data_IF_657362917838
#
_entry.id   IF_657362917838
#
_cell.length_a   1.000
_cell.length_b   1.000
_cell.length_c   1.000
_cell.angle_alpha   90.00
_cell.angle_beta   90.00
_cell.angle_gamma   90.00
#
_symmetry.space_group_name_H-M   'P 1'
#
loop_
_entity.id
_entity.type
_entity.pdbx_description
1 polymer ?
#
# COMPACT_ATOMS: atom_id res chain seq x y z
N UNK A 1 -14.44 2.45 14.31
CA UNK A 1 -15.78 3.16 13.68
C UNK A 1 -16.28 1.84 12.28
N UNK A 2 -17.26 1.24 12.59
CA UNK A 2 -17.76 0.24 11.58
C UNK A 2 -18.34 0.65 11.09
N UNK A 3 -18.18 0.54 9.60
CA UNK A 3 -19.08 1.40 8.45
C UNK A 3 -19.98 0.12 8.53
N UNK A 4 -21.62 0.23 9.24
CA UNK A 4 -22.86 -0.40 9.15
C UNK A 4 -23.15 -1.02 7.63
N UNK A 5 -22.63 -2.53 7.29
CA UNK A 5 -22.92 -2.75 5.52
C UNK A 5 -24.15 -2.53 5.41
N UNK A 6 -25.18 -2.78 5.93
CA UNK A 6 -27.02 -1.96 5.93
C UNK A 6 -27.27 -0.45 4.99
N UNK A 7 -25.68 0.20 5.34
CA UNK A 7 -25.60 1.36 5.01
C UNK A 7 -24.65 1.70 3.60
N UNK A 8 -23.66 0.99 3.29
CA UNK A 8 -22.83 1.06 2.55
C UNK A 8 -23.16 0.76 0.89
N UNK A 9 -23.30 1.96 -0.01
CA UNK A 9 -23.41 1.57 -1.15
C UNK A 9 -25.15 2.61 -1.46
N UNK A 10 -25.82 2.48 -0.26
CA UNK A 10 -26.87 3.33 -0.56
C UNK A 10 -26.91 5.26 -0.46
N UNK A 11 -28.10 5.15 -1.09
CA UNK A 11 -28.21 7.02 -1.34
C UNK A 11 -28.23 7.86 -0.18
N UNK A 12 -28.10 7.33 0.97
CA UNK A 12 -27.42 7.99 2.08
C UNK A 12 -26.23 8.06 2.60
N UNK A 13 -25.53 6.83 2.20
CA UNK A 13 -23.97 6.65 2.05
C UNK A 13 -23.37 7.84 1.51
N UNK A 14 -23.66 7.89 -0.18
CA UNK A 14 -23.53 8.59 -1.31
C UNK A 14 -24.06 10.03 -0.57
N UNK A 15 -24.98 10.33 0.03
CA UNK A 15 -25.02 12.28 0.01
C UNK A 15 -24.46 12.37 1.83
N UNK A 16 -24.14 11.37 2.03
CA UNK A 16 -23.12 11.35 3.59
C UNK A 16 -21.65 11.91 2.97
N UNK A 17 -21.45 11.01 2.39
CA UNK A 17 -20.06 11.57 1.61
C UNK A 17 -20.16 12.79 0.78
N UNK A 18 -20.60 13.09 -0.12
CA UNK A 18 -20.88 14.37 -0.61
C UNK A 18 -20.79 15.38 0.11
N UNK A 19 -22.06 15.23 1.50
CA UNK A 19 -21.66 16.26 2.22
C UNK A 19 -20.60 16.62 3.05
N UNK A 20 -19.80 15.59 3.30
CA UNK A 20 -18.39 15.44 4.03
C UNK A 20 -17.07 16.48 3.46
N UNK A 21 -17.29 15.96 1.53
CA UNK A 21 -16.59 16.32 0.55
C UNK A 21 -16.76 17.88 0.62
N UNK A 22 -18.00 18.56 0.18
CA UNK A 22 -18.25 19.52 0.40
C UNK A 22 -18.02 20.32 1.37
N UNK A 23 -18.29 19.58 2.23
CA UNK A 23 -17.34 20.73 4.14
C UNK A 23 -16.40 20.46 4.40
N UNK A 24 -15.60 19.57 4.09
CA UNK A 24 -14.10 19.51 3.84
C UNK A 24 -13.28 20.63 3.04
N UNK A 25 -13.95 20.67 1.48
CA UNK A 25 -13.83 21.50 0.47
C UNK A 25 -13.77 23.21 0.97
N UNK A 26 -14.75 23.27 1.91
CA UNK A 26 -14.69 24.76 2.26
C UNK A 26 -13.78 24.84 3.28
N UNK A 27 -13.80 24.05 4.41
CA UNK A 27 -12.67 24.40 5.67
C UNK A 27 -11.36 24.02 5.03
N UNK A 28 -10.98 23.38 4.13
CA UNK A 28 -9.42 23.86 3.94
C UNK A 28 -9.26 25.04 3.12
N UNK A 29 -10.20 26.07 2.75
CA UNK A 29 -9.40 27.19 3.07
C UNK A 29 -9.29 28.19 4.21
N UNK A 30 -9.66 27.34 5.79
CA UNK A 30 -9.82 28.31 6.80
C UNK A 30 -8.52 27.23 7.30
N UNK A 31 -7.40 28.04 8.06
CA UNK A 31 -5.93 27.43 8.89
C UNK A 31 -6.12 28.64 9.82
N UNK A 32 -5.67 27.98 11.21
CA UNK A 32 -5.93 26.34 10.97
C UNK A 32 -6.69 25.94 11.37
N UNK A 33 -6.70 24.31 11.09
CA UNK A 33 -8.32 23.58 11.51
C UNK A 33 -7.81 23.01 12.46
N UNK A 34 -9.66 22.61 12.77
CA UNK A 34 -10.16 22.46 13.76
C UNK A 34 -9.77 21.18 14.22
N UNK A 35 -9.28 20.54 15.64
CA UNK A 35 -9.15 18.77 15.65
C UNK A 35 -10.26 18.26 14.80
N UNK A 36 -11.63 17.97 14.88
CA UNK A 36 -12.77 17.66 14.49
C UNK A 36 -12.55 17.43 12.99
N UNK A 37 -11.93 18.69 12.49
CA UNK A 37 -12.02 18.82 11.00
C UNK A 37 -10.59 17.55 10.65
N UNK A 38 -9.73 18.02 11.53
CA UNK A 38 -8.60 17.12 10.90
C UNK A 38 -8.99 16.16 10.83
N UNK A 39 -9.45 15.02 12.20
CA UNK A 39 -10.04 13.62 12.21
C UNK A 39 -11.04 13.26 10.70
N UNK A 40 -12.21 14.27 10.61
CA UNK A 40 -12.59 13.84 9.36
C UNK A 40 -11.97 14.16 8.06
N UNK A 41 -10.41 14.79 7.95
CA UNK A 41 -9.80 14.35 6.89
C UNK A 41 -8.82 13.27 6.92
N UNK A 42 -8.60 12.44 8.20
CA UNK A 42 -7.86 11.48 7.75
C UNK A 42 -8.96 9.76 7.62
N UNK A 43 -9.86 10.10 8.65
CA UNK A 43 -10.88 9.09 8.09
C UNK A 43 -11.32 9.16 6.43
N UNK A 44 -11.27 10.28 5.73
CA UNK A 44 -11.69 10.29 4.46
C UNK A 44 -10.20 9.75 3.40
N UNK A 45 -9.35 9.87 4.02
CA UNK A 45 -8.15 9.39 3.49
C UNK A 45 -7.96 8.01 3.77
N UNK A 46 -8.00 7.40 4.96
CA UNK A 46 -8.08 6.33 5.55
C UNK A 46 -9.31 5.61 4.65
N UNK A 47 -10.57 5.67 4.63
CA UNK A 47 -12.08 5.49 3.81
C UNK A 47 -11.71 5.47 3.08
N UNK A 48 -12.24 4.53 1.89
CA UNK A 48 -13.00 4.37 0.28
C UNK A 48 -14.06 4.78 0.31
N UNK A 49 -14.45 6.25 1.03
CA UNK A 49 -15.87 6.70 0.96
C UNK A 49 -16.82 7.35 -0.43
N UNK A 50 -15.74 7.53 -1.66
CA UNK A 50 -16.15 7.41 -2.42
C UNK A 50 -16.54 5.97 -3.26
N UNK A 51 -17.93 5.53 -3.53
CA UNK A 51 -18.36 4.83 -4.17
C UNK A 51 -18.27 4.56 -5.68
N UNK A 52 -16.80 4.98 -6.16
CA UNK A 52 -16.70 4.92 -7.60
C UNK A 52 -15.00 5.24 -8.05
N UNK A 53 -14.66 5.10 -8.47
CA UNK A 53 -12.96 4.84 -9.24
C UNK A 53 -12.84 6.00 -10.30
N UNK A 54 -14.06 6.91 -10.65
CA UNK A 54 -14.02 7.44 -11.75
C UNK A 54 -12.36 8.84 -11.36
N UNK A 55 -12.50 8.95 -9.95
CA UNK A 55 -11.30 10.62 -9.95
C UNK A 55 -10.52 10.22 -8.49
N UNK A 56 -10.44 8.61 -7.76
CA UNK A 56 -10.49 9.09 -6.29
C UNK A 56 -8.49 9.29 -5.62
N UNK A 57 -7.83 8.77 -6.64
CA UNK A 57 -6.67 8.10 -5.83
C UNK A 57 -5.42 9.01 -5.91
N UNK A 58 -5.36 10.25 -7.13
CA UNK A 58 -5.58 11.37 -7.12
C UNK A 58 -5.53 12.68 -5.45
N UNK A 59 -7.02 12.23 -5.16
CA UNK A 59 -7.25 12.82 -4.12
C UNK A 59 -6.84 12.63 -2.49
N UNK A 60 -7.09 11.44 -2.31
CA UNK A 60 -5.97 10.79 -1.38
C UNK A 60 -4.70 11.05 -0.85
N UNK A 61 -3.63 10.86 -1.73
CA UNK A 61 -2.34 11.54 -1.54
C UNK A 61 -2.36 12.70 -1.15
N UNK A 62 -3.30 14.43 -2.57
CA UNK A 62 -3.17 15.40 -2.23
C UNK A 62 -3.90 15.67 -0.76
N UNK A 63 -5.23 14.49 -0.28
CA UNK A 63 -5.74 14.99 1.06
C UNK A 63 -4.80 14.92 2.00
N UNK A 64 -3.99 13.84 2.19
CA UNK A 64 -3.13 13.20 3.32
C UNK A 64 -2.08 14.05 3.50
N UNK A 65 -1.57 14.58 2.33
CA UNK A 65 -0.60 15.82 2.18
C UNK A 65 -0.85 16.96 2.20
N UNK A 66 -2.25 17.29 2.37
CA UNK A 66 -3.25 18.76 3.18
C UNK A 66 -3.22 18.36 4.46
N UNK A 67 -3.82 17.70 4.89
CA UNK A 67 -3.86 17.00 6.52
C UNK A 67 -2.20 17.33 7.25
N UNK A 68 -1.13 16.65 6.75
CA UNK A 68 0.25 16.49 6.91
C UNK A 68 0.55 18.26 7.24
N UNK A 69 -0.13 18.76 5.96
CA UNK A 69 0.70 20.65 6.36
C UNK A 69 -1.01 20.97 7.50
N UNK A 70 -1.88 21.36 7.80
CA UNK A 70 -2.42 21.44 8.54
C UNK A 70 -2.26 20.98 9.99
N UNK A 71 -1.73 19.49 10.40
CA UNK A 71 -1.23 19.49 11.40
C UNK A 71 0.05 19.98 11.98
N UNK A 72 0.58 20.30 10.73
CA UNK A 72 1.89 21.61 10.91
C UNK A 72 1.80 22.63 11.58
N UNK A 73 0.81 22.94 10.96
CA UNK A 73 0.37 24.54 11.75
C UNK A 73 -0.43 24.08 12.68
N UNK A 74 -1.15 23.24 13.52
CA UNK A 74 -2.35 23.04 14.42
C UNK A 74 -1.43 22.64 15.25
N UNK A 75 0.14 22.08 15.71
CA UNK A 75 0.48 21.27 16.45
C UNK A 75 1.75 22.56 17.26
N UNK A 76 2.16 22.50 18.19
CA UNK A 76 2.99 23.04 19.06
C UNK A 76 4.87 22.31 19.19
N UNK A 77 4.97 21.38 18.06
CA UNK A 77 6.03 20.58 18.02
C UNK A 77 7.33 20.89 19.09
N UNK A 78 7.27 22.06 18.93
CA UNK A 78 8.80 22.49 20.19
C UNK A 78 8.12 22.05 21.51
N UNK A 79 6.88 22.28 22.31
CA UNK A 79 6.78 21.49 23.42
C UNK A 79 6.67 20.16 23.78
N UNK A 80 6.13 19.34 22.33
CA UNK A 80 6.70 17.96 22.54
C UNK A 80 7.54 17.65 22.83
N UNK A 81 8.76 18.20 21.95
CA UNK A 81 9.93 17.28 21.84
C UNK A 81 10.87 17.68 22.59
N UNK A 82 10.46 18.65 23.72
CA UNK A 82 10.97 19.32 24.71
C UNK A 82 10.61 18.49 26.38
N UNK A 83 9.66 17.63 26.33
CA UNK A 83 8.80 16.82 26.85
C UNK A 83 9.86 15.93 27.52
N UNK A 84 10.22 15.50 28.72
CA UNK A 84 11.02 14.03 28.83
C UNK A 84 9.85 12.64 28.89
N UNK A 85 10.65 11.83 28.39
CA UNK A 85 9.73 10.91 28.00
C UNK A 85 9.01 10.01 28.95
N UNK A 86 9.23 10.37 30.35
CA UNK A 86 8.50 10.17 31.96
C UNK A 86 7.29 10.80 31.87
N UNK A 87 6.81 11.64 31.45
CA UNK A 87 5.49 12.65 31.62
C UNK A 87 4.57 12.10 30.83
N UNK A 88 3.72 11.69 31.62
CA UNK A 88 2.22 11.08 31.36
C UNK A 88 1.61 12.42 30.03
N UNK A 89 2.25 11.97 29.19
CA UNK A 89 1.29 12.86 28.25
C UNK A 89 -0.65 12.36 27.92
N UNK A 90 -1.04 13.91 28.12
CA UNK A 90 -2.34 14.17 28.48
C UNK A 90 -3.70 13.21 27.51
N UNK A 91 -4.38 13.15 27.86
CA UNK A 91 -5.64 12.21 27.13
C UNK A 91 -5.59 13.28 25.38
N UNK A 92 -5.53 14.22 25.61
CA UNK A 92 -5.62 15.54 24.51
C UNK A 92 -4.49 15.13 23.40
N UNK A 93 -3.06 15.15 24.74
CA UNK A 93 -2.03 15.13 23.55
C UNK A 93 -1.83 13.41 23.09
N UNK A 94 -1.79 12.31 23.28
CA UNK A 94 -1.87 11.38 23.12
C UNK A 94 -2.49 11.05 21.73
N UNK A 95 -3.93 11.78 21.28
CA UNK A 95 -4.51 11.48 20.11
C UNK A 95 -4.17 12.91 18.99
N UNK A 96 -3.54 13.67 19.82
CA UNK A 96 -2.74 14.00 18.53
C UNK A 96 -1.95 13.42 17.91
N UNK A 97 -0.83 13.04 18.75
CA UNK A 97 0.46 12.30 18.31
C UNK A 97 0.25 10.72 17.28
N UNK A 98 -1.25 10.48 18.27
CA UNK A 98 -1.72 9.00 17.48
C UNK A 98 -2.33 9.64 15.64
N UNK A 99 -2.73 10.78 16.03
CA UNK A 99 -3.33 11.30 14.43
C UNK A 99 -2.35 11.42 13.88
N UNK A 100 -1.15 12.34 14.17
CA UNK A 100 0.12 12.78 13.45
C UNK A 100 0.59 11.28 12.91
N UNK A 101 1.23 10.27 13.61
CA UNK A 101 1.34 9.33 13.42
C UNK A 101 0.81 8.64 11.90
N UNK A 102 -0.56 8.36 12.35
CA UNK A 102 -1.81 7.87 11.41
C UNK A 102 -1.57 9.01 10.19
N UNK A 103 -1.87 9.82 10.37
CA UNK A 103 -1.31 10.53 9.03
C UNK A 103 0.19 10.99 8.53
N UNK A 104 0.83 10.72 9.05
CA UNK A 104 2.41 9.94 8.37
C UNK A 104 2.11 8.93 7.66
N UNK A 105 1.44 7.86 8.08
CA UNK A 105 1.73 6.54 7.43
C UNK A 105 0.33 6.49 6.40
N UNK A 106 -0.18 7.15 6.37
CA UNK A 106 -0.99 7.00 5.14
C UNK A 106 -0.71 8.16 3.87
N UNK A 107 0.00 8.98 4.23
CA UNK A 107 0.34 9.66 3.21
C UNK A 107 1.55 8.76 2.51
N UNK A 108 2.61 8.33 3.75
CA UNK A 108 3.89 7.39 2.93
C UNK A 108 3.18 6.33 1.89
N UNK A 109 2.07 5.40 2.95
CA UNK A 109 1.70 4.31 2.31
C UNK A 109 0.82 5.04 0.19
N UNK A 110 0.18 6.04 0.39
CA UNK A 110 -0.08 6.69 -1.03
C UNK A 110 1.37 7.23 -1.52
N UNK A 111 2.52 7.83 -1.02
CA UNK A 111 3.33 8.65 -1.71
C UNK A 111 4.29 7.75 -2.49
N UNK A 112 4.51 6.43 -1.95
CA UNK A 112 5.10 5.43 -2.51
C UNK A 112 4.22 4.83 -3.35
N UNK A 113 3.23 4.34 -3.34
CA UNK A 113 2.23 4.28 -4.70
C UNK A 113 2.19 4.75 -5.64
N UNK A 114 1.98 6.31 -5.47
CA UNK A 114 2.59 7.20 -6.82
C UNK A 114 3.73 7.69 -7.41
N UNK A 115 4.62 7.12 -6.58
CA UNK A 115 6.55 7.61 -6.63
C UNK A 115 6.35 9.11 -6.56
N UNK A 116 5.85 9.74 -5.49
CA UNK A 116 6.02 11.31 -5.42
C UNK A 116 6.87 11.74 -4.40
N UNK A 117 7.10 12.74 -4.14
CA UNK A 117 8.09 13.11 -2.49
C UNK A 117 7.14 13.21 -1.37
N UNK A 118 7.02 12.78 -0.34
CA UNK A 118 6.18 13.30 0.80
C UNK A 118 6.19 14.46 1.48
N UNK A 119 5.11 15.09 1.88
CA UNK A 119 5.33 16.15 2.74
C UNK A 119 5.56 15.88 4.34
N UNK A 120 6.14 14.90 4.33
CA UNK A 120 6.02 14.23 6.06
C UNK A 120 7.32 14.71 6.81
N UNK A 121 7.80 15.39 7.84
CA UNK A 121 8.51 16.05 8.40
C UNK A 121 9.10 14.27 9.34
N UNK A 122 9.93 13.55 8.32
CA UNK A 122 10.70 12.22 8.53
C UNK A 122 11.13 12.23 10.12
N UNK A 123 12.22 13.59 10.48
CA UNK A 123 12.58 14.00 11.83
C UNK A 123 11.52 13.49 12.81
N UNK A 124 10.68 14.44 12.59
CA UNK A 124 9.40 14.11 13.56
C UNK A 124 8.77 13.22 13.73
N UNK A 125 8.05 12.45 12.56
CA UNK A 125 8.13 11.06 12.66
C UNK A 125 8.61 10.29 13.75
N UNK A 126 10.05 9.84 12.98
CA UNK A 126 10.74 9.54 14.09
C UNK A 126 10.68 9.50 15.44
N UNK A 127 10.55 10.69 15.66
CA UNK A 127 10.47 11.08 17.51
C UNK A 127 9.34 10.27 18.05
N UNK A 128 7.73 10.63 17.44
CA UNK A 128 7.01 10.61 17.51
C UNK A 128 6.59 8.34 17.75
N UNK A 129 7.05 8.18 16.94
CA UNK A 129 7.58 6.89 16.46
C UNK A 129 8.02 6.70 18.16
N UNK A 130 9.02 6.92 18.82
CA UNK A 130 9.51 6.44 19.60
C UNK A 130 8.91 6.88 21.01
N UNK A 131 8.17 8.09 21.23
CA UNK A 131 7.35 8.26 22.16
C UNK A 131 6.35 6.84 22.41
N UNK A 132 5.57 6.65 20.93
CA UNK A 132 4.33 6.17 21.57
C UNK A 132 5.16 4.48 21.61
N UNK A 133 6.08 3.94 21.27
CA UNK A 133 6.72 2.74 21.61
C UNK A 133 7.15 2.93 23.01
N UNK A 134 7.80 3.52 23.43
CA UNK A 134 8.53 3.88 24.73
C UNK A 134 7.71 4.25 26.07
N UNK A 135 6.54 5.10 25.89
CA UNK A 135 5.53 5.82 26.89
C UNK A 135 4.63 4.36 27.31
N UNK A 136 4.70 4.20 28.76
CA UNK A 136 3.58 3.46 29.12
C UNK A 136 1.98 4.34 28.80
N UNK A 137 1.23 3.81 28.47
CA UNK A 137 -0.12 4.44 28.36
C UNK A 137 -0.66 4.68 27.20
N UNK A 138 0.11 4.38 25.73
CA UNK A 138 -0.37 3.66 24.73
C UNK A 138 -0.65 2.70 24.26
N UNK A 139 -1.73 1.66 24.01
CA UNK A 139 -2.36 0.35 23.61
C UNK A 139 -1.46 -0.05 22.67
N UNK A 140 -1.38 -1.34 22.36
CA UNK A 140 -0.43 -2.34 21.39
C UNK A 140 -1.12 -2.03 20.03
N UNK A 141 -2.55 -1.35 19.88
CA UNK A 141 -2.58 -1.08 17.91
C UNK A 141 -1.98 -0.05 18.15
N UNK A 142 -1.95 0.73 19.14
CA UNK A 142 -1.39 2.48 18.58
C UNK A 142 0.23 2.12 18.35
N UNK A 143 1.19 1.14 18.78
CA UNK A 143 2.39 0.16 18.81
C UNK A 143 2.42 -0.27 17.52
N UNK A 144 1.55 -0.75 17.32
CA UNK A 144 1.44 -1.51 15.59
C UNK A 144 1.11 -0.51 14.69
N UNK A 145 0.70 0.45 14.58
CA UNK A 145 0.62 1.52 13.79
C UNK A 145 1.83 2.54 13.42
N UNK A 146 2.71 2.72 14.99
CA UNK A 146 4.41 3.34 15.06
C UNK A 146 4.80 2.10 14.43
N UNK A 147 4.82 1.05 14.44
CA UNK A 147 6.00 0.32 13.96
C UNK A 147 5.53 -0.16 12.32
N UNK A 148 4.20 0.13 12.23
CA UNK A 148 4.32 0.28 10.56
C UNK A 148 4.26 1.40 10.29
N UNK A 149 4.61 2.35 10.47
CA UNK A 149 5.08 3.57 10.06
C UNK A 149 6.45 3.64 9.58
N UNK A 150 6.90 3.27 11.09
CA UNK A 150 8.55 2.93 11.19
C UNK A 150 9.03 2.00 9.93
N UNK A 151 8.44 0.93 9.40
CA UNK A 151 8.59 0.06 8.04
C UNK A 151 8.41 1.16 6.63
N UNK A 152 7.06 1.66 6.85
CA UNK A 152 7.03 2.22 5.53
C UNK A 152 7.73 3.39 5.80
N UNK A 153 8.67 4.44 6.41
CA UNK A 153 9.63 4.94 6.41
C UNK A 153 10.90 4.75 5.43
N UNK A 154 11.12 2.85 6.28
CA UNK A 154 12.38 2.99 5.28
C UNK A 154 12.28 2.31 4.24
N UNK A 155 10.95 1.54 3.49
CA UNK A 155 10.39 1.75 2.45
C UNK A 155 10.54 3.31 1.23
N UNK A 156 9.87 4.02 2.14
CA UNK A 156 10.07 5.43 1.35
C UNK A 156 11.54 5.67 0.92
N UNK A 157 12.19 5.81 2.05
CA UNK A 157 13.81 6.12 1.94
C UNK A 157 14.41 5.06 0.85
N UNK A 158 14.35 3.68 0.62
CA UNK A 158 14.50 3.07 -0.21
C UNK A 158 13.83 3.37 -1.31
N UNK A 159 12.75 3.18 -1.77
CA UNK A 159 12.05 3.50 -3.16
C UNK A 159 12.03 4.74 -3.89
N UNK A 160 11.58 5.79 -3.04
CA UNK A 160 11.38 6.95 -3.78
C UNK A 160 12.42 8.11 -3.31
N UNK A 161 13.33 7.88 -2.41
CA UNK A 161 14.56 9.24 -1.65
C UNK A 161 15.87 8.16 -2.36
N UNK A 162 15.46 7.10 -2.90
CA UNK A 162 16.64 6.22 -3.13
C UNK A 162 18.30 6.23 -2.39
N UNK A 163 18.12 6.69 -0.69
CA UNK A 163 18.85 6.55 -0.43
C UNK A 163 19.35 5.41 0.49
N UNK A 164 18.62 4.45 0.60
CA UNK A 164 19.18 2.96 0.82
C UNK A 164 19.06 1.98 -0.32
N UNK A 165 20.45 1.26 -0.74
CA UNK A 165 20.40 0.74 -1.38
C UNK A 165 20.02 -0.73 -1.40
N UNK A 166 19.89 -1.18 -2.50
CA UNK A 166 18.80 -2.39 -2.32
C UNK A 166 19.27 -3.73 -2.04
N UNK A 167 20.52 -3.87 -1.65
CA UNK A 167 20.95 -4.87 -0.83
C UNK A 167 21.15 -4.42 0.96
N UNK A 168 20.80 -3.19 1.08
CA UNK A 168 20.73 -2.93 2.37
C UNK A 168 19.19 -3.17 3.00
N UNK A 169 18.05 -3.20 2.12
CA UNK A 169 16.85 -3.08 2.71
C UNK A 169 16.28 -4.41 3.32
N UNK A 170 17.17 -5.54 2.57
CA UNK A 170 16.51 -6.81 3.29
C UNK A 170 17.13 -6.74 5.12
N UNK A 171 18.42 -6.06 5.00
CA UNK A 171 18.92 -5.89 6.26
C UNK A 171 18.16 -5.11 7.51
N UNK A 172 17.79 -4.16 6.82
CA UNK A 172 16.60 -2.87 7.76
C UNK A 172 15.15 -3.92 7.89
N UNK A 173 15.24 -4.38 6.97
CA UNK A 173 13.76 -5.58 7.47
C UNK A 173 13.97 -6.41 8.44
N UNK A 174 15.19 -6.97 8.71
CA UNK A 174 15.49 -7.82 9.63
C UNK A 174 15.36 -7.51 10.78
N UNK A 175 16.19 -6.04 11.03
CA UNK A 175 16.53 -5.58 12.27
C UNK A 175 14.90 -5.13 12.55
N UNK A 176 14.43 -4.47 11.90
CA UNK A 176 12.46 -3.74 12.09
C UNK A 176 12.13 -4.99 12.70
N UNK A 177 12.25 -6.06 11.92
CA UNK A 177 10.95 -7.20 12.26
C UNK A 177 11.98 -7.63 14.25
N UNK A 178 12.95 -8.20 13.88
CA UNK A 178 13.58 -8.76 15.65
C UNK A 178 13.37 -7.28 16.80
N UNK A 179 13.71 -5.89 16.39
CA UNK A 179 13.23 -4.98 16.99
C UNK A 179 11.18 -4.91 17.63
N UNK A 180 10.53 -5.66 16.45
CA UNK A 180 9.09 -5.13 16.72
C UNK A 180 8.75 -6.56 17.23
N UNK A 181 9.31 -7.94 17.40
CA UNK A 181 8.77 -9.43 17.67
C UNK A 181 7.49 -9.41 18.29
N UNK A 182 7.75 -8.87 19.35
CA UNK A 182 6.62 -9.03 20.23
C UNK A 182 5.57 -8.69 19.88
N UNK A 183 5.12 -7.77 19.16
CA UNK A 183 4.18 -7.25 18.60
C UNK A 183 3.38 -7.88 17.79
N UNK A 184 4.02 -9.05 17.26
CA UNK A 184 3.32 -10.43 16.34
C UNK A 184 3.24 -11.83 17.21
N UNK A 185 3.16 -11.48 18.45
CA UNK A 185 2.96 -12.85 19.24
C UNK A 185 1.29 -13.40 19.31
N UNK A 186 1.17 -12.21 19.20
CA UNK A 186 -0.74 -12.73 19.30
C UNK A 186 -1.59 -13.03 17.67
N UNK A 187 -2.14 -13.80 17.82
CA UNK A 187 -3.40 -13.94 16.37
C UNK A 187 -3.40 -12.78 15.71
N UNK A 188 -4.07 -11.70 16.74
CA UNK A 188 -4.38 -10.81 16.15
C UNK A 188 -3.92 -9.65 15.11
N UNK A 189 -2.57 -9.61 14.97
CA UNK A 189 -1.81 -8.84 14.28
C UNK A 189 -1.91 -8.51 12.80
N UNK A 190 -3.05 -8.97 12.38
CA UNK A 190 -3.29 -8.55 10.76
C UNK A 190 -2.88 -7.91 10.36
N UNK A 191 -2.74 -6.48 10.63
CA UNK A 191 -2.52 -5.16 10.08
C UNK A 191 -0.80 -5.21 9.69
N UNK A 192 -0.39 -5.49 10.82
CA UNK A 192 1.13 -5.55 10.60
C UNK A 192 1.68 -6.60 9.69
N UNK A 193 1.24 -8.42 9.79
CA UNK A 193 1.33 -9.14 8.99
C UNK A 193 1.05 -8.94 7.40
N UNK A 194 -0.53 -7.87 7.57
CA UNK A 194 -0.20 -7.29 6.08
C UNK A 194 0.67 -6.53 5.38
N UNK A 195 0.88 -5.38 6.44
CA UNK A 195 1.96 -3.98 5.98
C UNK A 195 3.43 -4.88 5.81
N UNK A 196 3.91 -6.08 6.63
CA UNK A 196 4.64 -6.94 6.15
C UNK A 196 5.03 -7.21 4.56
N UNK A 197 3.77 -7.81 4.35
CA UNK A 197 3.70 -8.71 3.09
C UNK A 197 3.75 -7.68 1.96
N UNK A 198 2.88 -6.39 2.31
CA UNK A 198 3.00 -5.14 1.32
C UNK A 198 4.69 -4.62 1.23
N UNK A 199 5.19 -4.12 2.24
CA UNK A 199 6.84 -3.83 2.22
C UNK A 199 7.54 -5.01 1.36
N UNK A 200 7.53 -6.13 1.38
CA UNK A 200 8.32 -7.52 1.00
C UNK A 200 7.63 -7.47 -0.49
N UNK A 201 6.78 -7.39 -0.87
CA UNK A 201 6.16 -6.97 -2.16
C UNK A 201 6.76 -5.99 -2.80
N UNK A 202 6.43 -4.44 -2.18
CA UNK A 202 6.85 -3.54 -3.07
C UNK A 202 8.38 -3.49 -3.30
N UNK A 203 9.21 -3.73 -2.11
CA UNK A 203 11.29 -4.18 -2.34
C UNK A 203 10.86 -5.11 -3.25
N UNK A 204 10.46 -6.20 -3.48
CA UNK A 204 10.98 -7.59 -4.00
C UNK A 204 10.95 -6.73 -5.76
N UNK A 205 9.53 -6.28 -6.10
CA UNK A 205 9.32 -5.82 -7.24
C UNK A 205 10.32 -4.62 -7.55
N UNK A 206 10.64 -3.64 -6.48
CA UNK A 206 11.77 -2.60 -7.11
C UNK A 206 12.88 -2.87 -7.34
N UNK A 207 13.38 -3.95 -6.07
CA UNK A 207 14.50 -4.72 -6.24
C UNK A 207 14.77 -5.10 -7.80
N UNK A 208 13.91 -6.11 -8.53
CA UNK A 208 13.96 -6.63 -9.54
C UNK A 208 13.90 -5.73 -10.23
N UNK A 209 13.35 -4.28 -10.63
CA UNK A 209 13.16 -3.22 -11.39
C UNK A 209 14.77 -2.53 -11.89
N UNK A 210 15.18 -2.62 -10.56
CA UNK A 210 16.63 -1.94 -10.28
C UNK A 210 17.85 -3.18 -11.39
N UNK A 211 17.39 -4.38 -11.61
CA UNK A 211 18.28 -5.52 -12.18
C UNK A 211 18.94 -4.85 -13.53
N UNK A 212 19.81 -5.11 -14.39
CA UNK A 212 20.48 -4.56 -15.62
C UNK A 212 20.00 -5.86 -16.29
N UNK A 213 19.30 -5.39 -17.38
CA UNK A 213 19.09 -6.57 -18.21
C UNK A 213 19.88 -7.64 -18.53
N UNK A 214 21.24 -7.23 -18.58
CA UNK A 214 22.67 -8.12 -18.62
C UNK A 214 22.62 -9.06 -17.39
N UNK A 215 22.41 -8.49 -16.13
CA UNK A 215 22.12 -9.00 -15.19
C UNK A 215 21.45 -9.93 -14.88
N UNK A 216 19.78 -10.16 -15.95
CA UNK A 216 19.62 -11.11 -15.71
C UNK A 216 19.66 -12.23 -16.35
N UNK A 217 20.22 -12.08 -17.92
CA UNK A 217 20.68 -12.77 -19.03
C UNK A 217 21.94 -13.29 -18.70
N UNK A 218 22.65 -13.07 -17.43
CA UNK A 218 24.19 -14.19 -17.20
C UNK A 218 23.74 -14.56 -16.25
N UNK A 219 22.83 -14.59 -15.03
CA UNK A 219 22.46 -15.31 -13.98
C UNK A 219 21.68 -16.71 -14.32
N UNK A 220 21.96 -17.43 -14.32
CA UNK A 220 20.72 -19.06 -13.95
C UNK A 220 19.55 -19.11 -14.01
N UNK A 221 18.77 -19.29 -14.68
CA UNK A 221 16.92 -18.93 -14.58
C UNK A 221 16.45 -19.11 -13.19
N UNK A 222 16.69 -20.06 -13.21
CA UNK A 222 16.44 -20.67 -11.84
C UNK A 222 16.55 -19.83 -10.26
N UNK A 223 17.74 -19.28 -10.41
CA UNK A 223 18.23 -18.62 -9.41
C UNK A 223 18.02 -16.42 -9.95
N UNK A 224 17.31 -16.49 -10.65
CA UNK A 224 16.42 -15.26 -11.01
C UNK A 224 15.16 -15.51 -10.41
N UNK A 225 14.16 -16.54 -10.49
CA UNK A 225 13.10 -16.88 -10.06
C UNK A 225 13.21 -16.95 -8.82
N UNK A 226 13.85 -17.62 -7.92
CA UNK A 226 13.97 -18.13 -6.36
C UNK A 226 14.28 -16.69 -5.70
N UNK A 227 15.04 -15.96 -6.44
CA UNK A 227 16.01 -14.56 -5.98
C UNK A 227 14.89 -13.37 -5.79
N UNK A 228 14.24 -13.27 -7.01
CA UNK A 228 13.15 -11.94 -7.33
C UNK A 228 11.93 -12.76 -7.54
N UNK A 229 11.24 -13.59 -8.33
CA UNK A 229 9.96 -13.64 -9.15
C UNK A 229 9.37 -14.65 -7.58
N UNK A 230 10.04 -15.45 -7.09
CA UNK A 230 9.48 -16.40 -5.88
C UNK A 230 8.73 -15.58 -4.81
N UNK A 231 9.47 -14.62 -4.10
CA UNK A 231 8.88 -13.57 -3.14
C UNK A 231 7.53 -12.69 -3.45
N UNK A 232 7.82 -12.39 -4.73
CA UNK A 232 6.84 -11.44 -5.46
C UNK A 232 5.51 -12.46 -5.40
N UNK A 233 5.53 -13.13 -5.69
CA UNK A 233 4.17 -14.34 -5.89
C UNK A 233 3.59 -14.95 -4.75
N UNK A 234 5.02 -15.12 -3.66
CA UNK A 234 4.47 -15.41 -2.15
C UNK A 234 4.00 -14.74 -1.66
N UNK A 235 4.50 -13.38 -1.66
CA UNK A 235 4.01 -11.85 -1.01
C UNK A 235 2.56 -11.24 -1.63
N UNK A 236 2.18 -11.62 -2.82
CA UNK A 236 0.85 -11.28 -3.31
C UNK A 236 -0.38 -12.08 -2.85
N UNK A 237 0.73 -13.76 -2.82
CA UNK A 237 -0.75 -14.52 -2.70
C UNK A 237 -0.73 -14.23 -0.93
N UNK A 238 0.10 -13.93 0.27
CA UNK A 238 -0.45 -13.76 1.19
C UNK A 238 -1.57 -12.25 1.80
N UNK A 239 -0.78 -10.92 0.31
CA UNK A 239 -1.52 -10.26 0.40
C UNK A 239 -3.28 -10.16 0.53
N UNK A 240 -3.77 -11.26 -0.61
CA UNK A 240 -4.98 -11.68 -0.67
C UNK A 240 -5.10 -12.58 0.70
N UNK A 241 -4.77 -13.22 0.71
CA UNK A 241 -5.30 -13.92 2.01
C UNK A 241 -5.64 -13.00 3.80
N UNK A 242 -4.94 -12.08 3.82
CA UNK A 242 -4.54 -11.51 4.68
C UNK A 242 -6.09 -9.91 5.00
N UNK A 243 -6.14 -9.84 2.89
CA UNK A 243 -7.25 -9.14 2.98
C UNK A 243 -8.85 -9.94 3.31
N UNK A 244 -8.81 -11.64 2.64
CA UNK A 244 -10.04 -12.55 2.95
C UNK A 244 -10.27 -12.53 4.28
N UNK A 245 -8.95 -12.49 5.05
CA UNK A 245 -9.19 -12.46 6.57
C UNK A 245 -9.93 -11.43 7.27
N UNK A 246 -9.12 -10.12 7.20
CA UNK A 246 -9.71 -9.08 7.67
C UNK A 246 -11.08 -8.69 7.20
N UNK A 247 -11.56 -9.09 5.97
CA UNK A 247 -12.57 -8.60 5.48
C UNK A 247 -13.43 -9.76 6.47
N UNK A 248 -13.62 -11.40 6.52
CA UNK A 248 -14.17 -12.61 7.12
C UNK A 248 -14.16 -12.24 9.28
N UNK A 249 -13.29 -11.09 9.69
CA UNK A 249 -13.14 -10.43 10.51
C UNK A 249 -14.20 -9.17 10.88
N UNK A 250 -14.66 -8.80 9.77
CA UNK A 250 -15.28 -7.23 9.54
C UNK A 250 -14.57 -6.40 10.35
N UNK A 251 -13.16 -6.73 9.56
CA UNK A 251 -11.98 -5.14 10.44
C UNK A 251 -12.47 -4.50 9.32
N UNK A 252 -12.32 -3.41 9.61
CA UNK A 252 -11.89 -2.03 8.68
C UNK A 252 -10.83 -1.67 7.79
N UNK A 253 -11.00 -1.67 6.41
CA UNK A 253 -10.21 -2.08 5.68
C UNK A 253 -9.51 -0.99 4.43
N UNK A 254 -8.65 -0.39 4.99
CA UNK A 254 -7.95 0.67 4.39
C UNK A 254 -8.47 1.25 2.74
N UNK A 255 -8.37 2.28 2.40
CA UNK A 255 -8.35 2.36 0.30
C UNK A 255 -7.01 1.68 -0.06
N UNK A 256 -5.90 2.10 0.59
CA UNK A 256 -4.46 1.38 0.71
C UNK A 256 -4.74 0.01 0.06
N UNK A 257 -5.19 -0.33 1.47
CA UNK A 257 -4.93 -2.23 1.77
C UNK A 257 -5.48 -2.73 0.63
N UNK A 258 -6.94 -2.17 0.08
CA UNK A 258 -7.97 -2.45 -1.25
C UNK A 258 -7.04 -2.01 -2.19
N UNK A 259 -6.44 -1.17 -2.39
CA UNK A 259 -5.59 -0.90 -4.25
C UNK A 259 -3.84 -1.76 -4.11
N UNK A 260 -3.60 -2.25 -2.69
CA UNK A 260 -2.75 -3.48 -2.68
C UNK A 260 -3.33 -4.93 -2.97
N UNK A 261 -4.09 -5.21 -2.53
CA UNK A 261 -4.96 -6.31 -3.36
C UNK A 261 -5.52 -6.00 -4.98
N UNK A 262 -5.58 -5.03 -5.08
CA UNK A 262 -5.50 -5.13 -6.54
C UNK A 262 -3.97 -5.08 -7.32
N UNK A 263 -3.12 -4.77 -6.75
CA UNK A 263 -1.73 -4.73 -7.32
C UNK A 263 -1.60 -6.20 -6.97
N UNK A 264 -1.77 -7.06 -6.06
CA UNK A 264 -1.03 -8.27 -6.15
C UNK A 264 -2.39 -9.13 -7.11
N UNK A 265 -3.50 -8.81 -7.12
CA UNK A 265 -3.97 -9.83 -8.37
C UNK A 265 -3.31 -9.43 -9.89
N UNK A 266 -3.00 -7.96 -9.82
CA UNK A 266 -2.40 -7.90 -11.26
C UNK A 266 -0.85 -8.51 -11.44
N UNK A 267 -0.13 -8.30 -10.20
CA UNK A 267 1.37 -9.26 -10.00
C UNK A 267 0.90 -10.20 -10.44
N UNK A 268 -0.17 -11.24 -9.61
CA UNK A 268 -0.03 -12.74 -10.07
C UNK A 268 -0.56 -13.12 -11.15
N UNK A 269 -1.10 -12.12 -11.70
CA UNK A 269 -1.36 -12.19 -13.46
C UNK A 269 -0.30 -11.76 -14.54
N UNK A 270 0.87 -11.04 -14.25
CA UNK A 270 2.01 -10.19 -14.73
C UNK A 270 2.58 -11.62 -14.40
N UNK A 271 3.24 -12.37 -13.74
CA UNK A 271 4.01 -13.53 -13.13
C UNK A 271 3.12 -14.96 -13.23
N UNK A 272 2.07 -14.89 -14.03
CA UNK A 272 1.38 -16.43 -14.02
C UNK A 272 2.51 -17.41 -14.58
N UNK A 273 3.01 -17.40 -15.53
CA UNK A 273 3.69 -18.22 -16.60
C UNK A 273 4.98 -19.27 -15.35
N UNK A 274 4.68 -18.23 -13.90
CA UNK A 274 6.05 -19.08 -13.10
C UNK A 274 5.05 -19.51 -11.77
N UNK A 275 3.86 -19.44 -12.36
CA UNK A 275 2.49 -20.26 -10.94
C UNK A 275 3.20 -21.62 -10.96
N UNK A 276 3.07 -22.57 -9.93
CA UNK A 276 2.80 -23.86 -9.92
C UNK A 276 1.82 -24.30 -10.29
N UNK A 277 0.75 -23.84 -9.53
CA UNK A 277 -0.72 -24.04 -9.24
C UNK A 277 -1.49 -22.98 -9.97
N UNK A 278 -2.02 -22.22 -11.11
CA UNK A 278 -3.03 -21.57 -11.53
C UNK A 278 -4.01 -21.25 -11.51
N UNK A 279 -4.67 -22.69 -11.05
CA UNK A 279 -6.16 -22.76 -11.01
C UNK A 279 -6.07 -22.79 -9.33
N UNK A 280 -5.44 -23.12 -8.74
CA UNK A 280 -5.34 -22.58 -6.49
C UNK A 280 -5.31 -21.15 -6.71
N UNK A 281 -4.19 -20.56 -7.82
CA UNK A 281 -4.24 -19.38 -7.43
C UNK A 281 -5.14 -18.58 -7.73
N UNK A 282 -6.02 -18.60 -9.02
CA UNK A 282 -7.61 -18.17 -9.72
C UNK A 282 -8.83 -18.28 -8.47
N UNK A 283 -8.54 -19.94 -8.08
CA UNK A 283 -9.80 -20.28 -6.73
C UNK A 283 -9.70 -19.18 -5.53
N UNK A 284 -8.27 -18.81 -5.54
CA UNK A 284 -7.67 -17.32 -4.05
C UNK A 284 -8.54 -15.96 -4.21
N UNK A 285 -7.77 -15.88 -5.75
CA UNK A 285 -8.81 -14.62 -6.38
C UNK A 285 -9.89 -14.28 -6.13
N UNK A 286 -10.59 -15.38 -6.18
CA UNK A 286 -12.28 -15.50 -6.72
C UNK A 286 -12.96 -15.44 -5.33
N UNK A 287 -12.54 -16.30 -4.04
CA UNK A 287 -12.92 -16.62 -3.28
C UNK A 287 -12.76 -15.16 -2.97
N UNK A 288 -11.40 -14.05 -2.52
CA UNK A 288 -11.55 -13.09 -2.13
C UNK A 288 -12.32 -11.73 -3.03
N UNK A 289 -12.67 -12.28 -3.94
CA UNK A 289 -13.67 -10.80 -5.21
C UNK A 289 -14.58 -11.40 -4.06
N UNK A 290 -15.41 -12.99 -4.40
CA UNK A 290 -17.15 -12.94 -3.48
C UNK A 290 -16.61 -12.70 -2.10
N UNK A 291 -16.20 -12.49 -1.13
CA UNK A 291 -16.27 -11.89 -0.15
C UNK A 291 -16.00 -10.31 0.28
N UNK A 292 -15.94 -10.07 -1.17
CA UNK A 292 -15.92 -8.13 -1.30
C UNK A 292 -17.42 -7.88 -1.67
N UNK A 293 -18.06 -8.50 -2.93
CA UNK A 293 -19.41 -8.06 -3.56
C UNK A 293 -20.36 -7.68 -2.61
N UNK A 294 -20.26 -7.91 -1.64
CA UNK A 294 -21.36 -7.06 -0.33
C UNK A 294 -20.78 -6.17 0.31
N UNK A 295 -19.29 -5.57 0.07
CA UNK A 295 -19.02 -4.59 0.92
C UNK A 295 -18.16 -3.12 0.44
N UNK A 296 -17.95 -3.40 -0.68
CA UNK A 296 -17.32 -2.29 -1.61
C UNK A 296 -17.67 -2.71 -2.67
N UNK A 297 -17.11 -1.25 -3.74
CA UNK A 297 -17.08 -0.89 -4.92
C UNK A 297 -16.21 -1.68 -5.87
N UNK A 298 -15.72 -2.35 -6.89
CA UNK A 298 -14.89 -3.34 -7.18
C UNK A 298 -13.43 -2.51 -8.12
N UNK A 299 -12.53 -2.53 -7.19
CA UNK A 299 -11.30 -1.66 -8.38
C UNK A 299 -11.25 -2.59 -9.31
N UNK A 300 -11.50 -1.65 -10.89
CA UNK A 300 -11.71 -2.19 -12.44
C UNK A 300 -10.60 -2.91 -13.08
N UNK A 301 -9.55 -2.50 -12.11
CA UNK A 301 -7.94 -3.27 -13.11
C UNK A 301 -7.69 -4.77 -11.80
N UNK A 302 -8.62 -4.77 -10.79
CA UNK A 302 -8.98 -6.13 -10.32
C UNK A 302 -9.88 -6.93 -11.07
N UNK A 303 -10.65 -6.46 -11.60
CA UNK A 303 -12.22 -7.15 -12.15
C UNK A 303 -10.87 -7.58 -13.85
N UNK A 304 -10.23 -6.57 -14.42
CA UNK A 304 -9.85 -7.37 -15.55
C UNK A 304 -8.44 -8.60 -14.77
N UNK A 305 -7.95 -8.01 -14.03
CA UNK A 305 -6.99 -9.23 -13.61
C UNK A 305 -7.67 -10.47 -13.23
N UNK A 306 -8.85 -10.78 -12.87
CA UNK A 306 -9.54 -11.92 -12.85
C UNK A 306 -10.03 -12.43 -13.57
N UNK A 307 -10.34 -11.82 -15.03
CA UNK A 307 -10.54 -11.94 -16.44
C UNK A 307 -9.28 -12.28 -17.09
N UNK A 308 -7.98 -11.85 -16.97
CA UNK A 308 -7.02 -12.35 -17.59
C UNK A 308 -6.33 -14.00 -17.22
N UNK A 309 -6.61 -13.60 -15.29
CA UNK A 309 -5.68 -15.06 -14.94
C UNK A 309 -6.94 -16.21 -15.32
N UNK A 310 -8.72 -16.02 -15.38
CA UNK A 310 -9.65 -16.89 -15.95
C UNK A 310 -8.86 -17.61 -17.52
N UNK A 311 -9.21 -16.50 -18.12
CA UNK A 311 -8.30 -17.09 -19.18
C UNK A 311 -7.25 -18.03 -19.08
N UNK A 312 -5.96 -17.66 -18.62
CA UNK A 312 -4.88 -18.29 -18.19
C UNK A 312 -5.30 -19.61 -17.77
N UNK A 313 -6.28 -19.73 -16.88
CA UNK A 313 -6.62 -20.99 -16.39
C UNK A 313 -6.95 -21.92 -17.74
N UNK A 314 -7.91 -21.56 -18.34
CA UNK A 314 -8.39 -21.98 -19.47
C UNK A 314 -7.67 -22.35 -20.63
N UNK A 315 -6.47 -21.60 -21.05
CA UNK A 315 -5.33 -21.42 -22.05
C UNK A 315 -4.95 -22.94 -21.21
N UNK A 316 -4.05 -23.14 -20.00
CA UNK A 316 -3.51 -24.04 -19.99
C UNK A 316 -4.12 -25.09 -19.94
N UNK A 317 -5.47 -25.76 -19.37
CA UNK A 317 -6.42 -26.68 -19.65
C UNK A 317 -6.03 -27.30 -21.32
N UNK A 318 -6.43 -26.15 -21.97
CA UNK A 318 -6.29 -26.78 -23.40
C UNK A 318 -4.85 -26.86 -23.66
N UNK A 319 -3.51 -26.43 -23.22
CA UNK A 319 -2.57 -26.93 -23.40
C UNK A 319 -2.15 -28.35 -23.41
N UNK A 320 -2.77 -28.56 -21.73
CA UNK A 320 -2.62 -29.80 -21.80
C UNK A 320 -3.27 -30.75 -22.52
N UNK A 321 -4.50 -30.44 -22.99
CA UNK A 321 -5.44 -31.59 -23.30
C UNK A 321 -4.50 -31.37 -24.98
N UNK A 322 -4.09 -30.84 -26.14
CA UNK A 322 -3.50 -30.58 -26.90
C UNK A 322 -2.28 -31.05 -26.92
N UNK A 323 -1.07 -31.58 -25.80
CA UNK A 323 -0.19 -31.94 -25.42
C UNK A 323 -0.41 -33.42 -25.88
N UNK A 324 -1.96 -34.08 -26.12
CA UNK A 324 -2.01 -35.58 -26.18
C UNK A 324 -2.23 -35.31 -28.04
N UNK A 325 -2.89 -34.68 -28.23
CA UNK A 325 -3.33 -34.66 -29.47
C UNK A 325 -2.40 -33.35 -30.37
N UNK A 326 -1.21 -33.96 -31.38
CA UNK A 326 -0.29 -33.09 -32.28
C UNK A 326 -0.67 -31.71 -32.79
N UNK A 327 0.74 -31.08 -32.38
CA UNK A 327 0.91 -29.53 -32.37
C UNK A 327 0.45 -28.94 -33.95
N UNK A 328 -0.24 -28.00 -34.23
CA UNK A 328 -0.13 -27.05 -35.21
C UNK A 328 0.57 -25.69 -34.32
N UNK A 329 1.17 -25.01 -35.51
CA UNK A 329 1.74 -23.64 -34.63
C UNK A 329 0.74 -22.42 -35.17
N UNK A 330 0.52 -21.97 -34.13
CA UNK A 330 -0.68 -21.25 -33.95
C UNK A 330 -0.28 -19.11 -33.27
N UNK A 331 0.34 -18.43 -33.49
CA UNK A 331 0.00 -16.67 -33.52
C UNK A 331 0.43 -16.60 -31.99
N UNK A 332 1.72 -15.91 -32.00
CA UNK A 332 2.15 -14.60 -30.61
C UNK A 332 1.16 -13.88 -30.50
N UNK A 333 -0.04 -13.50 -30.10
CA UNK A 333 -0.42 -12.00 -30.02
C UNK A 333 -0.23 -11.42 -28.62
N UNK A 334 1.34 -11.42 -28.06
CA UNK A 334 1.57 -10.76 -26.85
C UNK A 334 1.07 -9.23 -26.68
N UNK A 335 0.24 -8.49 -25.62
CA UNK A 335 0.16 -7.26 -25.14
C UNK A 335 0.25 -7.26 -23.77
N UNK A 336 1.61 -6.69 -23.28
CA UNK A 336 1.35 -6.48 -21.83
C UNK A 336 0.52 -5.23 -21.34
N UNK A 337 -0.26 -4.82 -20.42
CA UNK A 337 -1.04 -3.36 -20.27
C UNK A 337 0.16 -2.47 -19.69
N UNK A 338 1.09 -2.38 -19.48
CA UNK A 338 2.48 -1.40 -18.66
C UNK A 338 3.77 -1.16 -18.87
N UNK A 339 4.27 -1.45 -20.44
CA UNK A 339 5.17 -0.73 -20.76
C UNK A 339 5.05 1.07 -20.63
N UNK A 340 4.12 1.38 -20.12
CA UNK A 340 4.12 2.86 -19.81
C UNK A 340 4.37 3.27 -18.63
N UNK A 341 4.61 2.32 -17.07
CA UNK A 341 5.77 2.69 -16.24
C UNK A 341 6.73 2.57 -16.37
N UNK A 342 7.64 1.77 -16.74
CA UNK A 342 9.37 1.82 -17.28
C UNK A 342 9.55 2.99 -18.47
N UNK A 343 8.50 3.39 -19.20
CA UNK A 343 9.13 4.39 -20.20
C UNK A 343 8.88 5.94 -19.57
N UNK A 344 8.27 6.04 -18.62
CA UNK A 344 8.40 7.67 -17.96
C UNK A 344 9.70 7.87 -16.80
N UNK A 345 10.61 7.22 -16.95
CA UNK A 345 11.94 7.35 -16.06
C UNK A 345 13.04 8.10 -16.75
N UNK A 346 12.59 7.73 -18.49
CA UNK A 346 13.98 8.01 -19.26
C UNK A 346 13.52 9.34 -19.67
N UNK A 347 12.58 9.64 -20.15
CA UNK A 347 11.95 11.18 -20.69
C UNK A 347 12.27 12.49 -19.75
N UNK A 348 12.85 12.28 -18.78
CA UNK A 348 13.10 13.50 -18.02
C UNK A 348 14.56 13.85 -17.81
N UNK A 349 15.46 12.68 -18.06
CA UNK A 349 16.74 13.47 -17.83
C UNK A 349 17.34 13.81 -19.40
N UNK A 350 16.88 13.43 -20.55
CA UNK A 350 17.43 13.89 -21.63
C UNK A 350 16.93 15.09 -22.09
N UNK A 351 15.96 15.73 -21.40
CA UNK A 351 15.53 16.90 -22.03
C UNK A 351 16.37 18.27 -21.66
N UNK A 352 17.28 18.12 -20.15
CA UNK A 352 18.03 18.61 -19.72
C UNK A 352 19.27 19.45 -20.15
N UNK A 353 20.02 18.76 -20.87
CA UNK A 353 21.27 18.47 -21.80
C UNK A 353 21.75 19.27 -23.01
N UNK A 354 20.73 19.34 -23.28
CA UNK A 354 20.56 19.78 -24.55
C UNK A 354 20.15 21.54 -24.81
N UNK A 355 20.05 21.88 -23.77
CA UNK A 355 20.18 23.58 -23.34
C UNK A 355 21.40 24.42 -23.21
N UNK A 356 22.34 23.80 -23.04
CA UNK A 356 23.07 24.74 -22.59
C UNK A 356 24.52 24.55 -23.81
N UNK A 357 24.67 24.35 -24.64
CA UNK A 357 25.16 24.59 -25.64
C UNK A 357 24.30 24.90 -27.25
N UNK A 358 23.87 26.18 -26.93
CA UNK A 358 24.06 27.13 -28.54
C UNK A 358 23.80 28.74 -28.19
#
# INVERSE_FOLDING_TARGET
MQTNTSISSTELHTSLYAVLKSGLAKLTLDSPLSLPSLYAMLLTCLLNLNLGYSDSFIDAWLLSGSLILHLMLSLDFPVFQKAPALLRYAGDDKDVILTWNAACLQHLKFTIGVGKLSAVRLDLAAHYIEVVKRADGFEKSDKEIAAELELFIVLYRAIVEERIPAKQIQSSLLQWHDTNAKLFDSYDSLALKFALSTFSLLASRWQLSQLRQEDIESAPESAVYNTHIEPILKHSHQIIRFIGDMARQKSVIHTFDFLMGAYAHVTLVEFSDHLEDIETTFRLMEEMQNLRKDTYVFEPVSSWAMNMMKKRVFDAVRSEMVTETEAWPGRDVWWPPFEALSSRMESTSSLVHERHQQ
#
